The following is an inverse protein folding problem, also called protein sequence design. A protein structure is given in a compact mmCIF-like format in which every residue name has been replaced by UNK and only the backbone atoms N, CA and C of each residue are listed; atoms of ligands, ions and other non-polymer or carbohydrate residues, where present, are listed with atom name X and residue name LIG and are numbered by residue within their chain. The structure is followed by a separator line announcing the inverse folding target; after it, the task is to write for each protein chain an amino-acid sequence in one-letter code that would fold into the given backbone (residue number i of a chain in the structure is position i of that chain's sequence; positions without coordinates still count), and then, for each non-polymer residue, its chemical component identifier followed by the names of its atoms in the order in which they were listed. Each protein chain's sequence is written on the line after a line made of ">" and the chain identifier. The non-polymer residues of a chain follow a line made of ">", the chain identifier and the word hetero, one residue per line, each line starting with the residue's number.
data_IF_619491386584
#
_entry.id   IF_619491386584
#
_cell.length_a   1.000
_cell.length_b   1.000
_cell.length_c   1.000
_cell.angle_alpha   90.00
_cell.angle_beta   90.00
_cell.angle_gamma   90.00
#
_symmetry.space_group_name_H-M   'P 1'
#
loop_
_entity.id
_entity.type
_entity.pdbx_description
1 polymer ?
#
# COMPACT_ATOMS: atom_id res chain seq x y z
N UNK A 1 4.04 5.07 -16.05
CA UNK A 1 5.60 4.65 -15.53
C UNK A 1 6.28 5.67 -14.88
N UNK A 2 6.57 6.86 -16.07
CA UNK A 2 7.20 7.81 -15.81
C UNK A 2 7.24 8.76 -14.37
N UNK A 3 6.01 8.90 -13.92
CA UNK A 3 6.40 9.52 -12.61
C UNK A 3 6.83 8.88 -11.54
N UNK A 4 7.41 7.45 -11.61
CA UNK A 4 7.90 6.76 -10.42
C UNK A 4 9.59 6.71 -10.84
N UNK A 5 9.44 6.16 -12.29
CA UNK A 5 11.13 5.75 -12.77
C UNK A 5 11.97 7.20 -12.17
N UNK A 6 11.00 8.57 -12.03
CA UNK A 6 12.19 9.51 -12.47
C UNK A 6 12.30 10.26 -10.55
N UNK A 7 11.76 9.59 -9.95
CA UNK A 7 11.48 10.06 -8.40
C UNK A 7 13.01 9.35 -8.20
N UNK A 8 14.10 9.47 -6.91
CA UNK A 8 15.03 8.93 -5.99
C UNK A 8 14.06 8.02 -4.49
N UNK A 9 14.92 7.80 -3.92
CA UNK A 9 14.28 7.34 -2.78
C UNK A 9 13.84 8.24 -1.76
N UNK A 10 13.88 9.39 -1.34
CA UNK A 10 13.79 10.46 -0.60
C UNK A 10 12.46 10.96 -1.03
N UNK A 11 12.53 11.51 -2.72
CA UNK A 11 11.10 11.82 -3.32
C UNK A 11 10.08 10.59 -3.00
N UNK A 12 10.46 9.40 -3.21
CA UNK A 12 9.59 8.57 -3.25
C UNK A 12 8.64 8.32 -1.98
N UNK A 13 9.68 8.27 -0.46
CA UNK A 13 9.52 8.13 0.74
C UNK A 13 8.41 9.75 1.32
N UNK A 14 9.13 10.92 0.63
CA UNK A 14 7.50 11.82 0.68
C UNK A 14 6.55 11.71 0.01
N UNK A 15 6.19 11.10 -1.06
CA UNK A 15 5.02 11.00 -1.61
C UNK A 15 3.95 10.10 -0.69
N UNK A 16 4.78 8.11 -0.23
CA UNK A 16 4.58 7.21 0.68
C UNK A 16 3.79 8.19 1.86
N UNK A 17 4.70 9.31 2.35
CA UNK A 17 3.98 9.43 4.15
C UNK A 17 2.82 10.86 3.45
N UNK A 18 2.95 11.29 2.42
CA UNK A 18 1.38 11.77 1.78
C UNK A 18 -0.05 11.18 1.45
N UNK A 19 0.40 9.61 1.36
CA UNK A 19 -0.50 8.68 0.46
C UNK A 19 -1.72 8.47 1.69
N UNK A 20 -1.92 8.86 3.04
CA UNK A 20 -3.13 8.74 4.09
C UNK A 20 -3.79 10.41 3.80
N UNK A 21 -3.19 11.25 3.55
CA UNK A 21 -4.23 12.54 3.52
C UNK A 21 -4.48 12.80 1.86
N UNK A 22 -4.14 11.99 0.75
CA UNK A 22 -4.54 11.50 -0.49
C UNK A 22 -5.57 10.82 -0.18
N UNK A 23 -5.44 9.48 0.32
CA UNK A 23 -6.79 8.96 0.22
C UNK A 23 -8.11 9.38 1.07
N UNK A 24 -7.86 10.23 2.41
CA UNK A 24 -8.70 10.94 2.98
C UNK A 24 -9.90 11.61 2.16
N UNK A 25 -8.74 12.67 1.45
CA UNK A 25 -9.44 13.78 0.65
C UNK A 25 -10.34 12.79 -0.78
N UNK A 26 -9.78 11.77 -1.36
CA UNK A 26 -10.35 11.24 -2.32
C UNK A 26 -11.28 10.72 -1.98
N UNK A 27 -11.50 10.20 -0.47
CA UNK A 27 -12.46 9.16 -0.07
C UNK A 27 -13.62 10.02 0.70
N UNK A 28 -13.37 11.35 0.86
CA UNK A 28 -14.50 12.28 1.86
C UNK A 28 -15.54 12.35 1.59
N UNK A 29 -16.24 12.63 0.38
CA UNK A 29 -17.35 12.84 -0.23
C UNK A 29 -18.06 11.04 -0.47
N UNK A 30 -17.24 10.06 -0.04
CA UNK A 30 -18.04 8.97 -0.76
C UNK A 30 -19.20 8.30 0.30
N UNK A 31 -20.22 7.77 0.04
CA UNK A 31 -21.36 7.58 0.99
C UNK A 31 -20.87 6.41 0.90
N UNK A 32 -21.60 5.20 2.22
CA UNK A 32 -22.00 4.05 2.24
C UNK A 32 -22.61 3.32 1.07
N UNK A 33 -23.35 4.03 0.39
CA UNK A 33 -23.96 3.87 -1.28
C UNK A 33 -23.09 3.77 -1.71
N UNK A 34 -22.57 4.41 -2.03
CA UNK A 34 -21.11 4.66 -3.24
C UNK A 34 -20.26 2.90 -3.23
N UNK A 35 -19.72 3.12 -1.65
CA UNK A 35 -19.09 2.06 -1.16
C UNK A 35 -19.77 0.32 -1.87
N UNK A 36 -21.27 0.79 -1.44
CA UNK A 36 -21.91 -0.71 -2.29
C UNK A 36 -22.10 -0.78 -3.46
N UNK A 37 -22.56 0.40 -4.39
CA UNK A 37 -22.56 0.13 -5.39
C UNK A 37 -21.49 -0.82 -6.81
N UNK A 38 -22.28 -1.10 -7.58
CA UNK A 38 -21.15 -2.35 -8.30
C UNK A 38 -20.56 -1.58 -9.22
N UNK A 39 -19.32 -1.76 -9.74
CA UNK A 39 -18.10 -1.65 -10.82
C UNK A 39 -17.59 -2.97 -11.35
N UNK A 40 -17.31 -2.74 -12.56
CA UNK A 40 -16.73 -3.68 -13.34
C UNK A 40 -15.04 -3.70 -12.54
N UNK A 41 -14.14 -4.81 -12.19
CA UNK A 41 -13.28 -5.05 -12.23
C UNK A 41 -12.56 -5.35 -13.80
N UNK A 42 -11.21 -5.00 -13.34
CA UNK A 42 -9.70 -5.14 -14.59
C UNK A 42 -10.14 -6.68 -15.03
N UNK A 43 -10.36 -7.85 -14.13
CA UNK A 43 -10.56 -9.46 -14.68
C UNK A 43 -12.45 -8.99 -15.71
N UNK A 44 -12.86 -8.20 -15.69
CA UNK A 44 -14.66 -8.20 -15.76
C UNK A 44 -15.37 -8.86 -15.14
N UNK A 45 -15.09 -9.27 -14.44
CA UNK A 45 -16.48 -9.75 -13.29
C UNK A 45 -16.38 -8.05 -12.25
N UNK A 46 -17.86 -8.36 -12.22
CA UNK A 46 -18.78 -7.34 -10.77
C UNK A 46 -18.19 -7.65 -9.67
N UNK A 47 -17.89 -6.77 -8.90
CA UNK A 47 -18.15 -6.54 -7.59
C UNK A 47 -18.07 -4.90 -6.86
N UNK A 48 -18.06 -4.54 -5.84
CA UNK A 48 -18.45 -3.36 -5.27
C UNK A 48 -17.48 -2.58 -4.89
N UNK A 49 -17.29 -0.97 -5.44
CA UNK A 49 -16.27 -0.35 -5.23
C UNK A 49 -15.72 -0.40 -4.10
N UNK A 50 -16.51 -0.69 -2.58
CA UNK A 50 -15.74 -1.13 -1.79
C UNK A 50 -15.10 -2.04 -1.59
N UNK A 51 -15.40 -3.06 -1.92
CA UNK A 51 -14.30 -3.95 -2.19
C UNK A 51 -13.48 -4.00 -3.09
N UNK A 52 -13.02 -3.39 -4.27
CA UNK A 52 -12.13 -3.31 -4.73
C UNK A 52 -11.02 -2.24 -4.49
N UNK A 53 -11.57 -1.60 -3.25
CA UNK A 53 -10.64 -0.45 -2.67
C UNK A 53 -9.96 -0.76 -1.74
N UNK A 54 -10.94 -1.77 -1.19
CA UNK A 54 -9.99 -3.23 0.10
C UNK A 54 -8.95 -3.44 -0.51
N UNK A 55 -9.37 -4.82 -1.90
CA UNK A 55 -8.40 -5.79 -2.13
C UNK A 55 -7.25 -5.05 -2.58
N UNK A 56 -7.84 -3.99 -3.66
CA UNK A 56 -5.85 -3.60 -4.41
C UNK A 56 -5.28 -2.49 -3.68
N UNK A 57 -6.05 -1.92 -2.32
CA UNK A 57 -5.47 -0.57 -1.75
C UNK A 57 -4.83 -0.98 -0.69
N UNK A 58 -5.85 -1.39 0.06
CA UNK A 58 -5.25 -2.43 1.72
C UNK A 58 -4.74 -3.79 1.26
N UNK A 59 -5.08 -4.48 0.61
CA UNK A 59 -4.39 -5.66 0.45
C UNK A 59 -3.29 -5.60 -0.58
N UNK A 60 -3.44 -4.58 -1.88
CA UNK A 60 -2.01 -4.72 -2.46
C UNK A 60 -0.84 -3.80 -1.81
N UNK A 61 -1.46 -2.77 -0.91
CA UNK A 61 -0.17 -2.26 0.28
C UNK A 61 0.27 -3.49 0.56
N UNK A 62 -0.41 -4.14 1.56
CA UNK A 62 0.10 -5.38 2.40
C UNK A 62 0.87 -6.70 1.74
N UNK A 63 0.33 -7.05 0.02
CA UNK A 63 1.33 -7.92 -0.43
C UNK A 63 2.19 -7.19 -1.17
N UNK A 64 2.81 -6.12 -1.86
CA UNK A 64 4.03 -5.46 -2.28
C UNK A 64 5.22 -4.79 -0.87
N UNK A 65 4.43 -4.42 0.16
CA UNK A 65 5.07 -4.26 1.37
C UNK A 65 5.92 -5.87 1.74
N UNK A 66 5.00 -6.84 1.86
CA UNK A 66 5.44 -7.91 2.30
C UNK A 66 6.26 -8.73 0.95
N UNK A 67 6.65 -8.29 -0.47
CA UNK A 67 7.28 -8.75 -1.23
C UNK A 67 8.50 -8.08 -0.93
N UNK A 68 8.91 -6.75 -0.36
CA UNK A 68 10.13 -5.78 -0.35
C UNK A 68 10.71 -6.56 1.01
N UNK A 69 9.87 -7.11 2.22
CA UNK A 69 10.08 -7.31 3.39
C UNK A 69 11.44 -8.62 3.00
N UNK A 70 10.76 -9.23 2.09
CA UNK A 70 11.41 -10.82 1.80
C UNK A 70 12.59 -10.00 0.61
N UNK A 71 12.41 -9.18 -0.15
CA UNK A 71 13.75 -9.18 -0.62
C UNK A 71 14.50 -8.41 -0.11
N UNK A 72 14.32 -7.29 1.36
CA UNK A 72 15.46 -7.00 2.15
C UNK A 72 16.32 -8.20 2.87
N UNK A 73 15.36 -8.94 3.19
CA UNK A 73 15.84 -10.34 4.05
C UNK A 73 17.03 -10.95 3.30
N UNK A 74 16.48 -11.28 2.00
CA UNK A 74 17.80 -12.13 0.67
C UNK A 74 18.74 -11.13 0.63
N UNK A 75 18.85 -9.55 0.50
CA UNK A 75 20.06 -9.01 0.38
C UNK A 75 20.74 -9.10 1.99
N UNK A 76 20.27 -9.61 2.68
CA UNK A 76 21.60 -9.99 3.84
C UNK A 76 20.56 -9.25 5.20
N UNK A 77 19.42 -8.37 5.28
CA UNK A 77 18.85 -7.70 6.01
C UNK A 77 18.12 -9.12 7.32
N UNK A 78 19.15 -9.62 7.97
CA UNK A 78 18.32 -10.97 9.04
C UNK A 78 17.90 -9.97 9.95
N UNK A 79 18.30 -8.85 10.62
CA UNK A 79 17.51 -8.26 11.67
C UNK A 79 15.78 -7.83 11.53
N UNK A 80 15.34 -8.04 10.45
CA UNK A 80 13.91 -7.61 10.18
C UNK A 80 13.13 -9.06 10.40
N UNK A 81 12.86 -8.83 11.07
CA UNK A 81 11.33 -10.32 11.47
C UNK A 81 10.59 -9.90 11.40
N UNK A 82 9.47 -11.04 11.67
CA UNK A 82 7.87 -10.93 11.34
C UNK A 82 7.50 -9.72 11.87
N UNK A 83 7.58 -9.04 13.15
CA UNK A 83 7.03 -8.06 13.94
C UNK A 83 7.54 -6.76 13.20
N UNK A 84 8.63 -6.49 12.39
CA UNK A 84 8.11 -5.74 11.98
C UNK A 84 7.60 -5.45 10.36
N UNK A 85 7.26 -6.56 9.69
CA UNK A 85 6.38 -6.30 8.58
C UNK A 85 4.75 -6.41 8.74
N UNK A 86 4.69 -7.23 9.83
CA UNK A 86 2.94 -7.40 10.79
C UNK A 86 3.08 -5.71 11.23
N UNK A 87 3.35 -5.92 12.22
CA UNK A 87 3.21 -3.95 12.82
C UNK A 87 3.50 -2.91 12.06
N UNK A 88 4.60 -3.11 10.86
CA UNK A 88 5.09 -2.15 10.45
C UNK A 88 5.52 -0.75 10.78
N UNK A 89 6.51 -1.54 11.84
CA UNK A 89 7.39 -0.88 12.68
C UNK A 89 8.78 -1.74 12.17
N UNK A 90 9.79 -0.32 11.88
CA UNK A 90 11.40 -0.13 11.15
C UNK A 90 12.25 -1.53 12.26
N UNK A 91 13.00 -2.04 11.89
CA UNK A 91 14.01 -2.65 13.00
C UNK A 91 14.70 -1.24 13.80
N UNK A 92 14.50 -1.50 15.08
CA UNK A 92 15.29 -0.77 16.47
C UNK A 92 17.21 -0.40 15.07
N UNK A 93 17.38 0.36 15.15
CA UNK A 93 18.42 0.82 14.59
C UNK A 93 19.63 -0.20 15.74
N UNK A 94 20.39 -0.62 15.74
CA UNK A 94 21.78 -1.32 16.29
C UNK A 94 22.31 -0.25 16.78
N UNK A 95 22.57 0.00 18.47
CA UNK A 95 23.38 0.43 18.79
C UNK A 95 24.68 0.68 18.73
#
# INVERSE_FOLDING_TARGET
>A
MDAAEKRNLDETLAVLTEQPAVYERLLADMSDADFRADMTGFDGNKLSRGLFIVNMVLGGHAAYRTQLFCYLKSCGHEQLGTTNLWRGVDAMAPA
#
